data_IF_056342829088
#
_entry.id   IF_056342829088
#
_cell.length_a   1.000
_cell.length_b   1.000
_cell.length_c   1.000
_cell.angle_alpha   90.00
_cell.angle_beta   90.00
_cell.angle_gamma   90.00
#
_symmetry.space_group_name_H-M   'P 1'
#
loop_
_entity.id
_entity.type
_entity.pdbx_description
1 polymer ?
#
# COMPACT_ATOMS: atom_id res chain seq x y z
N UNK A 1 -14.59 -21.81 -11.80
CA UNK A 1 -14.64 -21.53 -10.56
C UNK A 1 -13.12 -22.62 -9.93
N UNK A 2 -12.49 -21.90 -9.28
CA UNK A 2 -11.94 -22.43 -8.18
C UNK A 2 -12.68 -22.83 -6.86
N UNK A 3 -12.28 -24.47 -6.48
CA UNK A 3 -12.61 -25.04 -5.23
C UNK A 3 -12.67 -24.27 -4.29
N UNK A 4 -13.94 -24.19 -3.54
CA UNK A 4 -13.89 -23.60 -1.93
C UNK A 4 -13.20 -23.42 -0.84
N UNK A 5 -12.05 -25.02 -1.03
CA UNK A 5 -11.56 -25.70 -0.34
C UNK A 5 -10.44 -24.51 -0.73
N UNK A 6 -9.74 -24.34 -1.71
CA UNK A 6 -8.50 -23.84 -2.58
C UNK A 6 -8.53 -22.24 -2.00
N UNK A 7 -9.86 -21.82 -1.99
CA UNK A 7 -10.02 -20.44 -1.85
C UNK A 7 -9.42 -20.23 -0.65
N UNK A 8 -10.34 -21.08 0.70
CA UNK A 8 -9.90 -21.24 2.17
C UNK A 8 -8.85 -21.01 2.41
N UNK A 9 -8.21 -22.10 1.66
CA UNK A 9 -6.53 -22.58 2.02
C UNK A 9 -5.55 -20.99 1.09
N UNK A 10 -6.27 -20.26 -0.42
CA UNK A 10 -5.43 -19.55 -0.16
C UNK A 10 -5.63 -18.35 0.98
N UNK A 11 -7.01 -17.88 1.51
CA UNK A 11 -6.71 -17.26 2.04
C UNK A 11 -5.72 -16.63 3.50
N UNK A 12 -6.11 -18.27 4.02
CA UNK A 12 -5.10 -18.95 5.12
C UNK A 12 -3.69 -18.60 4.84
N UNK A 13 -3.07 -19.21 3.60
CA UNK A 13 -1.55 -18.79 3.06
C UNK A 13 -1.38 -17.20 3.32
N UNK A 14 -2.18 -16.52 1.95
CA UNK A 14 -1.88 -15.11 2.38
C UNK A 14 -1.80 -14.38 3.80
N UNK A 15 -3.19 -14.41 4.22
CA UNK A 15 -3.25 -13.73 5.70
C UNK A 15 -2.04 -14.08 7.26
N UNK A 16 -1.04 -15.18 6.01
CA UNK A 16 -0.27 -15.32 6.94
C UNK A 16 1.35 -15.37 6.52
N UNK A 17 1.22 -14.82 5.33
CA UNK A 17 2.76 -14.70 4.74
C UNK A 17 3.35 -13.20 5.81
N UNK A 18 4.77 -13.54 5.48
CA UNK A 18 5.61 -12.78 6.21
C UNK A 18 6.91 -12.51 5.17
N UNK A 19 6.97 -11.20 4.62
CA UNK A 19 8.49 -10.90 3.57
C UNK A 19 9.26 -10.98 4.56
N UNK A 20 10.49 -11.13 3.84
CA UNK A 20 11.70 -10.66 4.00
C UNK A 20 12.06 -9.10 5.10
N UNK A 21 11.29 -7.93 5.07
CA UNK A 21 11.28 -6.74 5.51
C UNK A 21 10.24 -7.07 7.02
N UNK A 22 9.45 -8.21 7.12
CA UNK A 22 8.32 -8.26 8.27
C UNK A 22 7.12 -7.61 7.81
N UNK A 23 6.75 -7.39 6.34
CA UNK A 23 5.23 -7.05 6.28
C UNK A 23 4.56 -8.14 6.14
N UNK A 24 3.22 -8.19 7.00
CA UNK A 24 2.06 -9.03 7.02
C UNK A 24 1.61 -9.62 5.76
N UNK A 25 0.68 -10.79 5.32
CA UNK A 25 -0.25 -10.86 4.53
C UNK A 25 -0.39 -10.13 3.31
N UNK A 26 -1.33 -9.14 2.95
CA UNK A 26 -1.52 -8.25 2.02
C UNK A 26 0.03 -7.35 2.10
N UNK A 27 0.64 -7.74 2.40
CA UNK A 27 1.91 -6.46 2.56
C UNK A 27 1.71 -5.33 3.29
N UNK A 28 1.17 -5.36 4.26
CA UNK A 28 1.09 -4.68 5.45
C UNK A 28 2.10 -4.65 6.62
N UNK A 29 2.89 -3.08 6.50
CA UNK A 29 3.84 -2.27 7.30
C UNK A 29 2.45 -1.50 8.92
N UNK A 30 3.88 -1.23 9.72
CA UNK A 30 3.20 -0.66 10.98
C UNK A 30 2.43 0.74 10.08
N UNK A 31 2.65 1.45 9.09
CA UNK A 31 2.27 2.76 9.09
C UNK A 31 1.06 2.34 8.65
N UNK A 32 0.74 1.13 7.73
CA UNK A 32 -0.74 1.38 6.92
C UNK A 32 -1.37 0.99 8.47
N UNK A 33 -1.22 -0.49 9.36
CA UNK A 33 -1.91 -0.35 10.61
C UNK A 33 -2.37 0.70 11.67
N UNK A 34 -1.50 1.89 11.13
CA UNK A 34 -1.57 3.25 12.48
C UNK A 34 -2.18 3.31 11.63
N UNK A 35 -1.98 4.15 10.35
CA UNK A 35 -3.54 4.99 9.59
C UNK A 35 -4.80 4.37 9.67
N UNK A 36 -4.72 3.50 9.78
CA UNK A 36 -5.85 2.35 9.90
C UNK A 36 -6.79 2.35 11.17
N UNK A 37 -5.76 2.75 12.17
CA UNK A 37 -5.98 2.18 13.68
C UNK A 37 -6.01 1.49 14.48
N UNK A 38 -5.38 0.12 13.88
CA UNK A 38 -5.16 -0.92 14.11
C UNK A 38 -4.53 -0.71 15.00
N UNK A 39 -2.69 -0.26 15.12
CA UNK A 39 -1.62 -0.37 15.89
C UNK A 39 -1.32 0.93 15.93
N UNK A 40 -0.54 1.22 17.43
CA UNK A 40 0.40 2.48 17.66
C UNK A 40 1.68 2.17 17.30
N UNK A 41 2.53 2.92 16.94
CA UNK A 41 3.98 2.64 17.00
C UNK A 41 4.18 2.98 17.69
N UNK A 42 5.52 1.70 18.25
CA UNK A 42 6.78 2.21 19.42
C UNK A 42 7.01 3.20 19.44
N UNK A 43 7.44 3.60 20.47
CA UNK A 43 7.97 5.07 20.44
C UNK A 43 9.43 4.27 21.44
N UNK A 44 10.35 5.61 21.62
CA UNK A 44 11.74 5.39 22.00
C UNK A 44 12.03 6.75 22.33
N UNK A 45 13.04 6.71 23.47
CA UNK A 45 13.06 8.21 24.11
C UNK A 45 14.64 8.40 24.00
N UNK A 46 15.18 9.82 23.55
CA UNK A 46 16.67 10.07 22.91
C UNK A 46 16.34 11.92 23.67
N UNK A 47 17.41 11.91 24.62
CA UNK A 47 17.54 13.09 25.19
C UNK A 47 16.09 13.79 25.71
N UNK A 48 15.34 12.87 26.62
CA UNK A 48 14.08 13.87 26.80
C UNK A 48 12.90 14.19 25.91
N UNK A 49 13.27 13.51 24.86
CA UNK A 49 12.21 13.33 23.36
C UNK A 49 12.02 12.19 22.97
N UNK A 50 10.48 11.82 22.96
CA UNK A 50 10.17 10.49 22.10
C UNK A 50 9.54 10.84 21.13
N UNK A 51 10.27 9.93 19.96
CA UNK A 51 10.33 9.43 18.56
C UNK A 51 9.38 8.22 18.45
N UNK A 52 8.80 8.74 17.51
CA UNK A 52 7.99 7.14 16.68
C UNK A 52 9.22 6.63 16.11
N UNK A 53 8.92 5.44 16.47
CA UNK A 53 9.61 3.79 16.00
C UNK A 53 9.28 3.27 14.89
N UNK A 54 9.64 2.84 13.61
CA UNK A 54 8.94 1.81 12.88
C UNK A 54 9.86 1.99 11.06
N UNK A 55 9.38 0.67 10.61
CA UNK A 55 10.28 0.98 8.97
C UNK A 55 9.54 2.15 8.37
N UNK A 56 10.17 2.91 7.23
CA UNK A 56 10.41 3.66 6.56
C UNK A 56 11.18 3.06 5.50
N UNK A 57 10.61 3.17 4.36
CA UNK A 57 11.61 3.08 3.45
C UNK A 57 12.70 4.04 3.03
N UNK A 58 14.03 3.58 2.99
CA UNK A 58 14.76 4.45 3.12
C UNK A 58 16.05 3.85 1.92
N UNK A 59 17.33 4.39 1.55
CA UNK A 59 18.10 3.92 0.72
C UNK A 59 19.23 2.67 1.37
N UNK A 60 19.53 1.44 0.93
CA UNK A 60 19.81 0.26 1.78
C UNK A 60 20.97 0.83 1.90
N UNK A 61 21.92 1.68 1.68
CA UNK A 61 23.25 1.99 2.65
C UNK A 61 23.44 2.46 3.69
N UNK A 62 22.02 2.83 4.57
CA UNK A 62 21.42 3.27 5.99
C UNK A 62 21.43 2.09 6.69
N UNK A 63 21.53 0.46 6.20
CA UNK A 63 21.61 -0.41 6.61
C UNK A 63 23.24 -1.00 6.80
N UNK A 64 24.33 -0.93 6.25
CA UNK A 64 25.43 -1.14 6.11
C UNK A 64 25.81 -1.17 7.39
N UNK A 65 26.97 -2.11 7.91
CA UNK A 65 28.11 -2.70 8.93
C UNK A 65 26.98 -3.12 10.18
N UNK A 66 25.88 -3.26 10.15
CA UNK A 66 24.81 -3.99 10.72
C UNK A 66 23.99 -3.37 11.51
N UNK A 67 23.96 -1.85 11.01
CA UNK A 67 22.94 -0.67 11.34
C UNK A 67 21.63 -0.99 11.44
N UNK A 68 20.67 -1.28 12.19
CA UNK A 68 19.01 -1.98 11.70
C UNK A 68 18.44 -0.72 12.47
N UNK A 69 18.78 0.46 12.67
CA UNK A 69 17.85 1.49 13.07
C UNK A 69 18.50 3.20 13.20
N UNK A 70 18.12 4.08 12.83
CA UNK A 70 18.43 5.59 13.06
C UNK A 70 16.77 6.96 13.26
N UNK A 71 18.16 8.00 13.39
CA UNK A 71 16.76 9.05 13.73
C UNK A 71 17.05 9.57 12.04
N UNK A 72 15.89 9.59 11.53
CA UNK A 72 15.40 10.44 10.20
C UNK A 72 15.09 11.49 11.20
N UNK A 73 15.42 12.67 10.28
CA UNK A 73 14.88 13.97 9.97
C UNK A 73 14.60 14.77 9.13
N UNK A 74 14.84 14.22 7.88
CA UNK A 74 14.83 15.04 6.78
C UNK A 74 12.99 14.96 6.58
N UNK A 75 12.35 15.92 6.64
CA UNK A 75 11.06 16.25 6.26
C UNK A 75 10.57 15.41 4.73
N UNK A 76 11.44 15.49 4.05
CA UNK A 76 11.30 14.60 2.89
C UNK A 76 11.06 12.96 2.58
N UNK A 77 11.79 12.83 3.88
CA UNK A 77 11.88 11.55 3.86
C UNK A 77 10.52 10.72 5.17
N UNK A 78 10.10 11.37 6.05
CA UNK A 78 9.34 11.44 7.40
C UNK A 78 8.93 12.69 7.69
N UNK A 79 7.65 12.73 7.87
CA UNK A 79 6.31 13.73 8.37
C UNK A 79 7.32 14.28 9.56
N UNK A 80 7.36 13.52 10.47
CA UNK A 80 7.67 14.16 11.83
C UNK A 80 9.04 13.22 12.24
N UNK A 81 10.30 13.79 13.05
CA UNK A 81 11.21 12.97 13.22
C UNK A 81 11.27 11.39 13.68
N UNK A 82 11.70 10.44 13.13
CA UNK A 82 11.21 9.06 13.35
C UNK A 82 12.48 8.35 13.50
N UNK A 83 12.51 7.19 14.71
CA UNK A 83 13.33 5.93 14.62
C UNK A 83 13.07 5.25 13.55
N UNK A 84 13.94 5.53 12.14
CA UNK A 84 12.98 4.18 11.15
C UNK A 84 14.17 3.27 11.66
N UNK A 85 13.77 1.93 11.45
CA UNK A 85 14.06 0.41 11.24
C UNK A 85 14.35 0.10 9.83
N UNK A 86 15.09 -1.01 9.82
CA UNK A 86 15.61 -1.79 8.65
C UNK A 86 14.51 -3.08 8.41
N UNK A 87 13.78 -3.13 9.33
CA UNK A 87 12.44 -4.15 8.65
C UNK A 87 11.30 -4.03 9.75
N UNK A 88 10.04 -3.91 9.32
CA UNK A 88 8.59 -4.03 10.11
C UNK A 88 8.86 -4.50 11.58
N UNK A 89 8.35 -4.41 12.78
CA UNK A 89 8.56 -5.41 14.12
C UNK A 89 7.32 -4.67 14.58
N UNK A 90 6.14 -6.14 14.74
CA UNK A 90 5.40 -6.58 15.11
C UNK A 90 5.37 -6.38 17.08
N UNK A 91 4.55 -5.42 18.04
CA UNK A 91 4.69 -5.71 19.04
C UNK A 91 3.23 -6.12 19.93
N UNK A 92 2.94 -6.86 20.36
CA UNK A 92 1.52 -7.27 21.22
C UNK A 92 0.55 -6.49 21.62
N UNK A 93 1.54 -5.25 22.70
CA UNK A 93 0.98 -4.57 23.51
C UNK A 93 0.71 -3.37 22.59
N UNK A 94 0.99 -2.94 21.28
CA UNK A 94 0.58 -1.94 19.90
C UNK A 94 -0.55 -1.81 19.78
N UNK A 95 -1.39 -3.15 19.42
CA UNK A 95 -2.52 -2.95 18.69
C UNK A 95 -3.54 -2.58 19.62
N UNK A 96 -4.31 -2.11 18.89
CA UNK A 96 -5.49 -0.99 19.38
C UNK A 96 -7.05 -2.13 19.93
N UNK A 97 -7.02 -3.10 19.62
CA UNK A 97 -7.92 -4.23 19.52
C UNK A 97 -9.15 -4.08 18.88
N UNK A 98 -9.53 -2.96 17.59
CA UNK A 98 -9.81 -2.90 16.61
C UNK A 98 -10.58 -4.21 15.96
N UNK A 99 -11.47 -4.63 15.35
CA UNK A 99 -11.76 -5.99 14.66
C UNK A 99 -11.39 -7.05 15.48
N UNK A 100 -11.13 -6.87 17.19
CA UNK A 100 -10.71 -8.15 18.14
C UNK A 100 -9.25 -8.47 17.91
N UNK A 101 -8.44 -7.49 17.14
CA UNK A 101 -7.08 -7.52 16.53
C UNK A 101 -6.34 -6.79 18.09
N UNK A 102 -5.79 -7.95 18.60
CA UNK A 102 -4.65 -7.59 19.56
C UNK A 102 -3.43 -7.79 19.84
N UNK A 103 -2.94 -8.59 19.12
CA UNK A 103 -1.66 -9.07 18.66
C UNK A 103 -1.72 -9.84 17.39
N UNK A 104 -0.36 -10.00 16.88
CA UNK A 104 0.36 -10.58 15.83
C UNK A 104 -0.65 -11.58 15.27
N UNK A 105 -0.82 -12.55 16.87
CA UNK A 105 -1.53 -13.71 16.05
C UNK A 105 -2.85 -13.08 15.72
N UNK A 106 -3.77 -12.42 16.12
CA UNK A 106 -5.10 -12.11 15.48
C UNK A 106 -4.87 -11.53 14.44
N UNK A 107 -3.61 -10.50 13.91
CA UNK A 107 -3.56 -9.98 12.93
C UNK A 107 -3.18 -10.81 11.76
N UNK A 108 -2.80 -12.25 11.85
CA UNK A 108 -2.18 -13.07 10.91
C UNK A 108 -3.81 -14.29 10.47
N UNK A 109 -4.44 -13.92 11.51
CA UNK A 109 -6.06 -14.66 11.70
C UNK A 109 -6.67 -14.23 10.19
N UNK A 110 -6.76 -15.54 9.31
CA UNK A 110 -7.20 -14.69 8.02
C UNK A 110 -8.76 -14.09 8.06
N UNK A 111 -9.70 -14.20 9.05
CA UNK A 111 -10.83 -13.98 9.25
C UNK A 111 -10.88 -12.62 9.72
N UNK A 112 -10.04 -12.48 10.62
CA UNK A 112 -9.49 -11.11 11.36
C UNK A 112 -8.73 -10.27 10.36
N UNK A 113 -7.90 -10.34 9.58
CA UNK A 113 -6.97 -10.06 8.21
C UNK A 113 -8.01 -8.98 7.48
N UNK A 114 -9.40 -10.13 6.97
CA UNK A 114 -9.79 -9.26 6.09
C UNK A 114 -10.48 -8.15 6.34
N UNK A 115 -10.86 -7.78 7.55
CA UNK A 115 -11.38 -6.32 8.05
C UNK A 115 -9.82 -5.51 7.54
N UNK A 116 -8.80 -5.48 7.78
CA UNK A 116 -7.36 -4.72 7.75
C UNK A 116 -7.71 -4.36 5.88
N UNK A 117 -7.93 -5.49 5.11
CA UNK A 117 -8.00 -5.04 3.68
C UNK A 117 -9.01 -4.72 3.35
N UNK A 118 -10.61 -4.35 3.95
CA UNK A 118 -11.80 -4.21 3.93
C UNK A 118 -10.78 -2.03 4.02
N UNK A 119 -10.57 -2.12 5.55
CA UNK A 119 -10.83 -0.90 5.48
C UNK A 119 -9.18 -0.28 4.51
N UNK A 120 -8.42 -0.91 4.46
CA UNK A 120 -7.16 -0.39 3.87
C UNK A 120 -7.72 -0.12 2.44
N UNK A 121 -8.70 -0.91 1.68
CA UNK A 121 -9.47 -0.53 0.38
C UNK A 121 -10.19 0.53 0.41
N UNK A 122 -11.18 0.93 1.30
CA UNK A 122 -12.20 1.86 1.67
C UNK A 122 -11.07 3.40 2.06
N UNK A 123 -10.21 3.18 2.83
CA UNK A 123 -8.69 4.25 3.02
C UNK A 123 -8.16 5.08 1.87
N UNK A 124 -7.62 3.56 0.73
CA UNK A 124 -7.34 4.40 -0.63
C UNK A 124 -8.67 4.55 -1.45
N UNK A 125 -9.62 4.04 -1.75
CA UNK A 125 -11.12 4.82 -2.01
C UNK A 125 -10.91 6.00 -1.73
N UNK A 126 -11.24 6.46 -0.69
CA UNK A 126 -11.46 7.45 -0.10
C UNK A 126 -10.40 8.41 -0.11
N UNK A 127 -9.16 7.96 -0.32
CA UNK A 127 -7.88 9.07 -0.68
C UNK A 127 -7.35 9.63 -1.84
N UNK A 128 -8.26 8.88 -2.80
CA UNK A 128 -8.34 9.14 -4.52
C UNK A 128 -9.30 10.07 -4.67
N UNK A 129 -10.66 9.65 -3.83
CA UNK A 129 -11.65 10.65 -4.17
C UNK A 129 -11.74 12.16 -3.60
N UNK A 130 -10.82 12.18 -2.01
CA UNK A 130 -10.18 13.63 -1.67
C UNK A 130 -9.40 14.27 -3.03
N UNK A 131 -8.35 13.48 -3.24
CA UNK A 131 -7.13 14.13 -3.77
C UNK A 131 -7.33 14.26 -4.43
N UNK A 132 -8.68 13.61 -5.99
CA UNK A 132 -9.63 14.25 -7.56
C UNK A 132 -10.12 15.24 -6.84
N UNK A 133 -10.77 15.66 -5.74
CA UNK A 133 -11.81 16.47 -5.66
C UNK A 133 -10.41 17.92 -5.36
N UNK A 134 -9.69 18.06 -5.14
CA UNK A 134 -8.50 18.93 -5.31
C UNK A 134 -8.71 19.68 -6.52
N UNK A 135 -8.54 18.83 -7.27
CA UNK A 135 -8.03 19.29 -8.63
C UNK A 135 -10.08 19.95 -9.41
N UNK A 136 -11.05 19.26 -8.66
CA UNK A 136 -12.59 19.69 -8.56
C UNK A 136 -13.03 18.18 -9.89
N UNK A 137 -12.06 16.74 -10.00
CA UNK A 137 -12.48 16.05 -10.26
C UNK A 137 -12.90 15.01 -9.84
N UNK A 138 -13.59 13.54 -10.09
CA UNK A 138 -14.18 12.45 -9.83
C UNK A 138 -13.73 11.33 -10.12
N UNK A 139 -13.62 10.45 -9.52
CA UNK A 139 -13.24 8.74 -9.94
C UNK A 139 -13.77 8.42 -10.92
N UNK A 140 -15.26 9.04 -11.37
CA UNK A 140 -16.02 8.65 -12.68
C UNK A 140 -15.66 8.98 -14.08
N UNK A 141 -14.94 10.40 -13.75
CA UNK A 141 -14.39 11.00 -14.97
C UNK A 141 -13.05 10.17 -15.73
N UNK A 142 -12.71 9.47 -14.94
CA UNK A 142 -12.09 8.48 -14.89
C UNK A 142 -11.86 7.04 -15.59
N UNK A 143 -12.86 6.43 -14.97
CA UNK A 143 -13.49 5.06 -15.30
C UNK A 143 -13.88 4.91 -16.79
N UNK A 144 -13.35 3.67 -17.66
CA UNK A 144 -13.37 2.97 -18.63
C UNK A 144 -13.26 4.26 -19.85
N UNK A 145 -11.92 5.22 -19.26
CA UNK A 145 -11.02 5.61 -20.09
C UNK A 145 -9.90 4.96 -20.31
N UNK A 146 -8.99 5.37 -21.49
CA UNK A 146 -7.79 4.62 -21.77
C UNK A 146 -6.81 5.62 -21.62
N UNK A 147 -5.57 4.88 -20.33
CA UNK A 147 -4.09 5.64 -20.24
C UNK A 147 -3.49 4.83 -21.28
N UNK A 148 -2.10 4.79 -21.96
CA UNK A 148 -1.07 4.45 -22.75
C UNK A 148 0.25 4.46 -21.85
N UNK A 149 0.60 3.68 -21.66
CA UNK A 149 2.00 3.33 -21.64
C UNK A 149 3.40 4.41 -21.78
N UNK A 150 3.23 4.43 -23.20
CA UNK A 150 3.81 5.16 -23.79
C UNK A 150 3.28 7.14 -23.38
N UNK A 151 2.01 7.34 -22.94
CA UNK A 151 1.69 8.45 -22.68
C UNK A 151 1.60 8.90 -20.97
N UNK A 152 1.76 8.18 -21.10
CA UNK A 152 2.79 8.61 -18.83
C UNK A 152 4.11 8.70 -19.39
N UNK A 153 4.82 9.29 -18.14
CA UNK A 153 6.17 9.72 -17.30
C UNK A 153 6.65 9.23 -16.26
N UNK A 154 7.58 8.21 -16.02
CA UNK A 154 7.81 7.91 -17.49
C UNK A 154 7.67 7.25 -18.64
N UNK A 155 7.55 7.33 -19.80
CA UNK A 155 6.99 6.52 -21.14
C UNK A 155 8.13 5.23 -20.74
N UNK A 156 7.40 4.15 -21.24
CA UNK A 156 7.60 2.70 -20.79
C UNK A 156 7.81 1.91 -22.40
N UNK A 157 8.22 2.30 -23.06
CA UNK A 157 7.77 1.04 -24.55
C UNK A 157 8.92 0.25 -24.51
N UNK A 158 8.85 -1.25 -24.96
CA UNK A 158 7.25 -1.89 -25.06
C UNK A 158 6.87 -1.67 -23.56
N UNK A 159 5.83 -2.08 -23.28
CA UNK A 159 5.26 -2.43 -21.68
C UNK A 159 5.77 -3.44 -20.91
N UNK A 160 5.63 -3.41 -19.82
CA UNK A 160 6.92 -4.94 -19.08
C UNK A 160 5.67 -5.99 -19.25
N UNK A 161 6.50 -6.84 -19.01
CA UNK A 161 6.27 -8.11 -19.41
C UNK A 161 4.82 -8.67 -21.09
N UNK A 162 5.12 -7.79 -21.60
CA UNK A 162 4.29 -8.10 -23.28
C UNK A 162 2.88 -7.28 -22.66
N UNK A 163 2.69 -6.68 -21.34
CA UNK A 163 1.58 -6.23 -21.69
C UNK A 163 0.82 -5.35 -22.88
N UNK A 164 -0.55 -5.07 -22.99
CA UNK A 164 -0.90 -4.24 -23.98
C UNK A 164 -0.86 -2.83 -24.05
N UNK A 165 0.08 -1.62 -25.16
CA UNK A 165 0.02 -0.12 -24.48
C UNK A 165 -1.32 0.71 -23.95
N UNK A 166 -2.06 -0.25 -24.40
CA UNK A 166 -3.77 0.80 -23.86
C UNK A 166 -4.11 0.02 -22.77
N UNK A 167 -4.53 1.17 -21.51
CA UNK A 167 -5.27 0.68 -20.59
C UNK A 167 -6.39 1.28 -19.95
N UNK A 168 -7.18 0.19 -20.03
CA UNK A 168 -8.91 0.78 -19.45
C UNK A 168 -8.35 1.05 -18.09
N UNK A 169 -9.25 1.88 -17.28
CA UNK A 169 -9.26 2.26 -16.10
C UNK A 169 -10.46 2.04 -15.47
N UNK A 170 -10.36 0.89 -14.43
CA UNK A 170 -11.04 0.30 -13.56
C UNK A 170 -10.98 0.40 -11.98
N UNK A 171 -11.98 0.31 -11.37
CA UNK A 171 -12.07 1.00 -9.96
C UNK A 171 -11.21 -0.04 -9.23
N UNK A 172 -11.29 -1.71 -9.73
CA UNK A 172 -10.11 -2.33 -9.31
C UNK A 172 -8.87 -2.22 -9.37
N UNK A 173 -8.62 -1.83 -10.51
CA UNK A 173 -7.30 -1.28 -11.22
C UNK A 173 -6.53 -0.04 -10.23
N UNK A 174 -7.15 1.19 -10.10
CA UNK A 174 -7.07 1.92 -9.24
C UNK A 174 -6.95 1.74 -8.23
N UNK A 175 -7.77 0.71 -7.43
CA UNK A 175 -7.34 0.52 -5.94
C UNK A 175 -6.28 -0.34 -5.66
N UNK A 176 -5.78 -0.89 -6.63
CA UNK A 176 -4.52 -2.05 -6.60
C UNK A 176 -3.16 -0.82 -6.98
N UNK A 177 -3.19 -0.13 -7.53
CA UNK A 177 -2.48 1.32 -7.79
C UNK A 177 -2.35 2.01 -7.15
N UNK A 178 -3.02 2.18 -6.31
CA UNK A 178 -3.54 2.82 -4.75
C UNK A 178 -2.46 2.01 -3.55
N UNK A 179 -2.61 0.71 -3.61
CA UNK A 179 -2.19 -0.12 -2.83
C UNK A 179 -0.70 0.00 -3.06
N UNK A 180 0.03 -0.08 -4.02
CA UNK A 180 1.30 0.04 -4.39
C UNK A 180 2.38 1.36 -3.88
N UNK A 181 1.41 2.68 -4.56
CA UNK A 181 1.58 3.82 -4.50
C UNK A 181 1.07 4.98 -4.10
N UNK A 182 0.22 4.40 -2.75
CA UNK A 182 -0.56 5.59 -2.19
C UNK A 182 -1.80 5.54 -3.35
N UNK A 183 -3.04 6.40 -2.78
CA UNK A 183 -4.03 7.16 -3.28
C UNK A 183 -2.77 8.42 -4.15
N UNK A 184 -2.49 8.99 -3.51
CA UNK A 184 -1.57 10.45 -4.27
C UNK A 184 -0.57 9.78 -5.77
N UNK A 185 -0.19 8.23 -5.45
CA UNK A 185 0.38 8.00 -6.71
C UNK A 185 -0.81 7.88 -8.14
N UNK A 186 -1.85 7.54 -7.76
CA UNK A 186 -2.89 6.84 -8.37
C UNK A 186 -3.38 8.52 -8.79
N UNK A 187 -3.42 9.42 -8.03
CA UNK A 187 -4.26 11.16 -8.15
C UNK A 187 -3.22 11.43 -9.47
N UNK A 188 -1.82 11.41 -8.62
CA UNK A 188 -0.80 11.94 -9.26
C UNK A 188 -0.95 11.05 -11.23
N UNK A 189 -1.12 9.90 -11.47
CA UNK A 189 -1.05 9.49 -12.35
C UNK A 189 -1.95 9.61 -13.37
N UNK A 190 -3.64 10.17 -12.66
CA UNK A 190 -4.66 10.66 -13.48
C UNK A 190 -4.56 12.13 -13.70
N UNK A 191 -4.20 12.90 -12.58
CA UNK A 191 -3.65 14.23 -13.27
C UNK A 191 -2.98 14.84 -13.63
N UNK A 192 -1.62 14.43 -13.56
CA UNK A 192 -0.37 14.66 -14.10
C UNK A 192 0.51 13.82 -15.06
N UNK A 193 -0.41 12.52 -15.78
CA UNK A 193 0.48 11.54 -15.93
C UNK A 193 1.88 10.94 -16.00
N UNK A 194 1.67 10.79 -14.29
CA UNK A 194 2.86 10.27 -13.56
C UNK A 194 2.69 8.66 -13.63
N UNK A 195 3.70 7.76 -13.92
CA UNK A 195 4.19 6.12 -13.69
C UNK A 195 4.94 5.88 -13.13
N UNK A 196 5.00 6.07 -11.43
CA UNK A 196 6.07 6.02 -10.62
C UNK A 196 5.96 4.60 -10.41
N UNK A 197 7.58 4.08 -10.20
CA UNK A 197 7.62 2.55 -9.81
C UNK A 197 8.08 2.40 -8.62
N UNK A 198 7.35 1.01 -7.59
CA UNK A 198 8.23 0.88 -6.69
C UNK A 198 9.44 0.54 -6.58
N UNK A 199 10.04 0.11 -5.00
CA UNK A 199 11.47 -0.07 -5.34
C UNK A 199 11.76 -1.91 -5.86
N UNK A 200 11.07 -2.17 -6.52
CA UNK A 200 11.71 -3.41 -7.36
C UNK A 200 11.23 -3.39 -8.72
N UNK A 201 10.69 -1.96 -9.67
CA UNK A 201 10.51 -1.11 -10.78
C UNK A 201 9.58 -1.92 -11.09
N UNK A 202 8.31 -2.17 -10.21
CA UNK A 202 7.23 -2.09 -10.67
C UNK A 202 6.36 -1.12 -10.84
N UNK A 203 5.78 -0.54 -12.22
CA UNK A 203 4.96 0.98 -11.92
C UNK A 203 3.58 0.79 -12.12
N UNK A 204 3.24 1.72 -11.36
CA UNK A 204 1.69 1.78 -10.91
C UNK A 204 1.13 1.61 -12.24
N UNK A 205 0.83 1.75 -13.45
CA UNK A 205 0.39 1.22 -14.55
C UNK A 205 0.40 -0.30 -14.56
N UNK A 206 1.37 -0.58 -14.10
CA UNK A 206 1.63 -2.10 -14.37
C UNK A 206 -0.02 -2.92 -13.39
N UNK A 207 0.24 -2.23 -12.11
CA UNK A 207 -0.71 -2.41 -11.27
C UNK A 207 -2.26 -2.00 -11.95
N UNK A 208 -2.68 -1.11 -12.34
CA UNK A 208 -3.63 -1.22 -12.76
C UNK A 208 -4.45 -1.75 -13.53
N UNK A 209 -3.27 -2.11 -15.00
CA UNK A 209 -4.02 -3.22 -16.19
C UNK A 209 -3.87 -4.96 -15.23
N UNK A 210 -2.99 -5.21 -14.22
CA UNK A 210 -2.87 -6.76 -13.74
C UNK A 210 -3.98 -7.04 -13.06
N UNK A 211 -4.60 -6.21 -12.49
CA UNK A 211 -5.85 -6.41 -11.07
C UNK A 211 -7.03 -5.35 -11.93
N UNK A 212 -6.80 -4.94 -13.17
CA UNK A 212 -8.70 -4.53 -13.95
C UNK A 212 -8.98 -5.61 -14.31
N UNK A 213 -10.19 -5.07 -13.95
CA UNK A 213 -12.05 -5.63 -14.02
C UNK A 213 -12.73 -6.67 -13.31
N UNK A 214 -11.90 -6.53 -11.98
CA UNK A 214 -12.66 -7.30 -10.42
C UNK A 214 -14.05 -6.00 -9.96
N UNK A 215 -15.08 -7.03 -9.22
CA UNK A 215 -16.11 -6.32 -8.55
C UNK A 215 -15.60 -6.07 -7.69
N UNK A 216 -15.95 -4.42 -7.80
CA UNK A 216 -15.48 -3.71 -6.00
C UNK A 216 -16.56 -3.23 -5.33
N UNK A 217 -16.92 -3.09 -4.01
CA UNK A 217 -17.75 -2.36 -3.61
C UNK A 217 -18.11 -0.69 -3.33
N UNK A 218 -17.13 0.12 -4.17
CA UNK A 218 -16.94 1.50 -4.91
C UNK A 218 -17.49 1.92 -6.29
N UNK A 219 -17.74 0.40 -6.96
CA UNK A 219 -17.76 0.73 -8.20
C UNK A 219 -18.11 -0.38 -9.05
N UNK A 220 -18.72 -0.42 -10.37
CA UNK A 220 -19.07 -1.34 -11.07
C UNK A 220 -17.72 -1.28 -12.50
N UNK A 221 -17.14 -2.18 -12.68
CA UNK A 221 -16.10 -2.28 -13.45
C UNK A 221 -16.92 -2.63 -14.81
N UNK A 222 -17.18 -1.82 -15.79
CA UNK A 222 -18.00 -1.61 -17.16
C UNK A 222 -17.42 -2.67 -17.63
#
# INVERSE_FOLDING_TARGET
>A
MIPQNLLIIGKKIQASVVNYLGFVGFQFQESDLQTLGYYNFETEVIEEIEYPKHYVDVDVSHWKDGITQYLETDPKVVSEPTIVTDVVHYVDSNFTGKHEISSIQDFMDPDKHIFIIKDHFKDKHDGIVNGLAEYGKTIDDFLGTIVTWDGLTPSVTPPPGGRDNNVTITMSGLLAGAHLRGAEGVVSMLIDHKNPADESGTYLLQYVQDYAGYDTPFGKDI
#
